data_IF_854866172472
#
_entry.id   IF_854866172472
#
_cell.length_a   1.000
_cell.length_b   1.000
_cell.length_c   1.000
_cell.angle_alpha   90.00
_cell.angle_beta   90.00
_cell.angle_gamma   90.00
#
_symmetry.space_group_name_H-M   'P 1'
#
loop_
_entity.id
_entity.type
_entity.pdbx_description
1 polymer ?
#
# COMPACT_ATOMS: atom_id res chain seq x y z
N UNK A 1 -39.17 -48.80 -9.24
CA UNK A 1 -38.46 -48.43 -7.84
C UNK A 1 -37.55 -47.22 -7.88
N UNK A 2 -37.34 -45.76 -7.77
CA UNK A 2 -36.59 -44.60 -8.49
C UNK A 2 -36.04 -44.19 -7.25
N UNK A 3 -34.94 -43.26 -7.39
CA UNK A 3 -33.92 -42.40 -6.93
C UNK A 3 -32.41 -42.70 -6.94
N UNK A 4 -31.34 -41.77 -7.05
CA UNK A 4 -31.22 -40.26 -7.23
C UNK A 4 -30.42 -40.08 -7.93
N UNK A 5 -29.88 -39.93 -9.14
CA UNK A 5 -28.04 -39.29 -8.81
C UNK A 5 -28.14 -37.94 -8.14
N UNK A 6 -26.64 -38.30 -7.72
CA UNK A 6 -26.66 -37.24 -6.66
C UNK A 6 -25.89 -36.16 -7.47
N UNK A 7 -26.08 -34.80 -7.55
CA UNK A 7 -25.69 -33.24 -7.95
C UNK A 7 -24.07 -33.64 -6.97
N UNK A 8 -22.96 -33.39 -7.30
CA UNK A 8 -21.99 -32.96 -6.86
C UNK A 8 -22.14 -31.42 -6.11
N UNK A 9 -21.71 -30.54 -4.92
CA UNK A 9 -21.99 -29.30 -4.33
C UNK A 9 -21.54 -28.55 -5.34
N UNK A 10 -21.67 -27.76 -6.08
CA UNK A 10 -21.22 -26.38 -6.29
C UNK A 10 -20.74 -25.22 -5.52
N UNK A 11 -19.66 -24.68 -5.12
CA UNK A 11 -19.33 -23.62 -4.08
C UNK A 11 -18.44 -24.19 -3.26
N UNK A 12 -16.91 -24.25 -2.96
CA UNK A 12 -15.90 -24.30 -1.83
C UNK A 12 -16.46 -23.15 -1.74
N UNK A 13 -16.85 -22.25 -0.87
CA UNK A 13 -16.85 -20.98 -0.35
C UNK A 13 -15.27 -20.97 -0.04
N UNK A 14 -14.76 -20.32 -0.15
CA UNK A 14 -13.14 -19.58 0.40
C UNK A 14 -13.39 -19.10 1.38
N UNK A 15 -13.23 -19.94 2.55
CA UNK A 15 -13.02 -19.52 3.77
C UNK A 15 -11.81 -18.47 3.89
N UNK A 16 -12.03 -17.23 3.80
CA UNK A 16 -10.80 -16.38 3.62
C UNK A 16 -10.45 -16.09 5.18
N UNK A 17 -9.52 -16.98 4.62
CA UNK A 17 -8.57 -17.46 6.50
C UNK A 17 -8.53 -16.10 7.10
N UNK A 18 -9.02 -15.00 7.59
CA UNK A 18 -9.27 -14.16 8.38
C UNK A 18 -8.08 -13.90 9.28
N UNK A 19 -6.63 -13.50 9.13
CA UNK A 19 -5.24 -13.49 10.04
C UNK A 19 -4.63 -14.56 9.84
N UNK A 20 -3.43 -13.72 8.67
CA UNK A 20 -1.89 -14.40 8.82
C UNK A 20 -1.10 -14.02 10.01
N UNK A 21 0.00 -14.74 9.88
CA UNK A 21 0.76 -14.30 10.95
C UNK A 21 1.47 -12.74 10.83
N UNK A 22 0.96 -11.74 11.64
CA UNK A 22 1.45 -10.88 10.96
C UNK A 22 0.56 -9.75 12.01
N UNK A 23 -0.33 -9.90 13.10
CA UNK A 23 -1.28 -9.18 13.21
C UNK A 23 -0.37 -8.17 14.86
N UNK A 24 1.14 -7.65 14.33
CA UNK A 24 1.82 -6.49 14.86
C UNK A 24 0.55 -5.69 14.86
N UNK A 25 0.55 -4.62 16.25
CA UNK A 25 -0.67 -3.86 16.80
C UNK A 25 -0.47 -2.55 15.45
N UNK A 26 -1.52 -2.92 14.83
CA UNK A 26 -1.32 -2.02 13.72
C UNK A 26 -1.37 -0.51 14.42
N UNK A 27 -0.28 0.15 14.08
CA UNK A 27 -0.03 2.14 14.44
C UNK A 27 -1.30 2.63 14.30
N UNK A 28 -1.75 3.42 14.69
CA UNK A 28 -2.93 3.82 14.60
C UNK A 28 -2.64 5.06 13.59
N UNK A 29 -3.90 5.50 12.64
CA UNK A 29 -3.71 6.51 11.95
C UNK A 29 -3.60 7.96 12.29
N UNK A 30 -2.01 8.44 12.11
CA UNK A 30 -2.21 9.84 12.56
C UNK A 30 -3.13 11.16 12.24
N UNK A 31 -3.75 11.18 10.92
CA UNK A 31 -4.92 11.81 10.79
C UNK A 31 -6.49 11.67 12.13
N UNK A 32 -6.15 10.05 12.15
CA UNK A 32 -7.39 9.74 13.10
C UNK A 32 -7.32 10.07 14.36
N UNK A 33 -5.95 10.48 14.69
CA UNK A 33 -5.97 10.70 16.09
C UNK A 33 -6.00 12.34 16.19
N UNK A 34 -5.57 13.09 15.05
CA UNK A 34 -5.63 14.56 14.91
C UNK A 34 -7.04 14.93 14.68
N UNK A 35 -8.19 14.13 14.59
CA UNK A 35 -9.33 14.51 13.82
C UNK A 35 -8.90 15.40 12.35
N UNK A 36 -8.51 15.08 12.06
CA UNK A 36 -8.30 15.69 10.42
C UNK A 36 -8.88 15.05 9.10
N UNK A 37 -10.09 15.70 9.16
CA UNK A 37 -11.23 15.27 8.01
C UNK A 37 -10.71 15.30 6.97
N UNK A 38 -9.88 16.58 6.33
CA UNK A 38 -9.58 16.49 5.26
C UNK A 38 -7.89 17.06 4.91
N UNK A 39 -7.52 16.14 3.77
CA UNK A 39 -5.99 16.85 3.46
C UNK A 39 -6.21 17.59 2.37
N UNK A 40 -5.69 18.61 2.27
CA UNK A 40 -5.57 19.19 1.27
C UNK A 40 -4.00 19.21 0.29
N UNK A 41 -3.97 20.15 -1.01
CA UNK A 41 -2.74 19.85 -1.56
C UNK A 41 -1.88 20.61 -1.69
N UNK A 42 -2.42 21.91 -0.58
CA UNK A 42 -1.90 23.23 0.09
C UNK A 42 -0.97 22.98 0.56
N UNK A 43 -1.14 21.92 1.53
CA UNK A 43 -0.16 21.71 2.55
C UNK A 43 0.75 20.64 2.39
N UNK A 44 1.92 21.58 1.58
CA UNK A 44 3.45 20.47 1.17
C UNK A 44 3.91 19.93 2.34
N UNK A 45 4.18 20.71 3.46
CA UNK A 45 4.60 20.24 4.65
C UNK A 45 4.34 18.70 4.81
N UNK A 46 2.66 18.70 5.13
CA UNK A 46 2.40 17.84 5.71
C UNK A 46 2.61 16.33 4.69
N UNK A 47 2.36 16.94 3.29
CA UNK A 47 1.98 15.78 1.66
C UNK A 47 3.93 15.17 2.17
N UNK A 48 4.64 16.23 1.96
CA UNK A 48 5.92 15.54 1.85
C UNK A 48 6.53 14.68 2.46
N UNK A 49 6.14 14.99 4.35
CA UNK A 49 6.41 13.37 5.19
C UNK A 49 5.73 11.99 4.60
N UNK A 50 5.17 12.17 3.65
CA UNK A 50 3.82 10.93 3.05
C UNK A 50 4.63 10.69 1.83
N UNK A 51 5.39 11.59 1.22
CA UNK A 51 6.40 11.40 -0.31
C UNK A 51 7.88 11.24 -0.07
N UNK A 52 8.29 10.30 -0.79
CA UNK A 52 9.97 9.71 -0.65
C UNK A 52 10.38 11.39 -1.07
N UNK A 53 11.90 11.63 -0.49
CA UNK A 53 12.57 12.26 -1.20
C UNK A 53 12.80 12.05 -2.76
N UNK A 54 12.30 10.86 -3.37
CA UNK A 54 12.83 10.24 -4.86
C UNK A 54 11.40 10.63 -5.32
N UNK A 55 10.32 11.67 -4.71
CA UNK A 55 8.65 11.76 -4.78
C UNK A 55 8.00 11.08 -4.98
N UNK A 56 8.05 9.86 -4.56
CA UNK A 56 7.76 8.47 -4.62
C UNK A 56 6.39 8.79 -3.49
N UNK A 57 5.15 8.06 -3.40
CA UNK A 57 4.17 8.24 -2.34
C UNK A 57 4.79 7.20 -1.82
N UNK A 58 4.65 7.23 -0.18
CA UNK A 58 4.83 6.26 0.57
C UNK A 58 3.56 5.70 1.11
N UNK A 59 4.23 3.93 0.30
CA UNK A 59 2.80 3.14 0.99
C UNK A 59 2.36 3.12 2.38
N UNK A 60 1.12 2.30 2.71
CA UNK A 60 0.34 2.68 3.73
C UNK A 60 1.03 1.94 5.03
N UNK A 61 1.79 0.76 4.33
CA UNK A 61 3.11 0.04 6.22
C UNK A 61 3.78 1.01 6.49
N UNK A 62 4.64 2.05 5.86
CA UNK A 62 5.36 3.24 6.72
C UNK A 62 4.82 4.08 7.85
N UNK A 63 3.26 4.63 6.73
CA UNK A 63 2.95 6.07 7.30
C UNK A 63 1.90 5.28 7.84
N UNK A 64 1.74 4.22 8.37
CA UNK A 64 0.27 3.55 8.70
C UNK A 64 -0.94 4.25 9.04
N UNK A 65 -1.00 5.15 7.68
CA UNK A 65 -2.80 5.87 7.62
C UNK A 65 -3.52 4.55 7.46
N UNK A 66 -4.92 5.19 7.47
CA UNK A 66 -6.22 4.52 7.34
C UNK A 66 -6.44 4.50 5.78
N UNK A 67 -7.25 3.67 5.54
CA UNK A 67 -7.35 3.22 3.82
C UNK A 67 -8.08 4.32 3.63
N UNK A 68 -8.88 5.07 4.23
CA UNK A 68 -9.43 6.51 3.30
C UNK A 68 -9.05 7.85 3.38
N UNK A 69 -7.77 8.37 4.32
CA UNK A 69 -7.25 8.55 4.41
C UNK A 69 -5.69 8.35 3.69
N UNK A 70 -5.27 6.93 3.26
CA UNK A 70 -4.32 7.54 2.34
C UNK A 70 -4.95 7.37 0.82
N UNK A 71 -6.39 7.52 0.42
CA UNK A 71 -6.76 7.65 -0.66
C UNK A 71 -6.91 9.39 -1.22
N UNK A 72 -7.43 10.00 0.13
CA UNK A 72 -6.87 11.39 0.36
C UNK A 72 -5.46 12.07 0.27
N UNK A 73 -4.77 11.77 0.86
CA UNK A 73 -3.52 11.99 0.72
C UNK A 73 -2.62 11.78 -0.97
N UNK A 74 -3.32 10.25 -1.51
CA UNK A 74 -2.86 9.90 -3.20
C UNK A 74 -3.57 10.89 -3.53
N UNK A 75 -4.65 11.64 -3.92
CA UNK A 75 -5.01 12.90 -4.15
C UNK A 75 -5.28 14.02 -4.27
N UNK A 76 -4.38 14.25 -2.90
CA UNK A 76 -4.29 15.78 -2.77
C UNK A 76 -2.74 15.97 -3.59
N UNK A 77 -1.70 14.68 -3.27
CA UNK A 77 -0.53 14.72 -3.84
C UNK A 77 -0.16 14.84 -5.39
N UNK A 78 -1.40 13.69 -5.95
CA UNK A 78 -1.75 14.04 -7.33
C UNK A 78 -2.25 15.47 -7.88
N UNK A 79 -3.06 16.19 -7.20
CA UNK A 79 -3.07 17.48 -7.59
C UNK A 79 -2.14 18.31 -7.36
N UNK A 80 -1.26 18.20 -5.99
CA UNK A 80 -0.16 18.90 -5.86
C UNK A 80 0.91 18.67 -6.73
N UNK A 81 1.26 17.75 -7.46
CA UNK A 81 1.60 17.92 -8.62
C UNK A 81 1.63 18.30 -10.17
N UNK A 82 0.42 18.22 -10.12
CA UNK A 82 -0.32 18.94 -11.11
C UNK A 82 -0.09 20.76 -11.16
N UNK A 83 -0.05 20.79 -10.37
CA UNK A 83 0.43 22.57 -9.37
C UNK A 83 1.57 22.74 -9.63
N UNK A 84 2.46 22.15 -9.85
CA UNK A 84 4.11 21.98 -9.46
C UNK A 84 4.88 22.11 -7.88
N UNK A 85 3.85 21.87 -6.82
CA UNK A 85 4.27 22.09 -5.87
C UNK A 85 4.94 21.01 -5.15
N UNK A 86 4.83 19.93 -6.17
CA UNK A 86 5.81 18.87 -5.51
C UNK A 86 6.52 17.88 -6.95
N UNK A 87 7.49 17.25 -6.67
CA UNK A 87 8.35 17.29 -7.86
C UNK A 87 7.73 15.60 -8.27
N UNK A 88 7.44 14.99 -9.39
CA UNK A 88 7.20 13.96 -9.72
C UNK A 88 8.17 12.86 -9.06
N UNK A 89 8.19 11.69 -9.58
CA UNK A 89 9.45 10.64 -9.21
C UNK A 89 9.99 10.75 -10.17
N UNK A 90 11.72 10.75 -9.53
CA UNK A 90 12.61 10.90 -10.44
C UNK A 90 13.09 9.55 -10.85
N UNK A 91 12.97 8.88 -12.16
CA UNK A 91 13.15 7.73 -13.13
C UNK A 91 15.33 7.99 -11.98
N UNK A 92 14.82 6.36 -11.37
CA UNK A 92 16.35 6.06 -10.82
C UNK A 92 17.49 6.18 -11.98
N UNK A 93 18.29 6.82 -12.41
CA UNK A 93 19.50 6.74 -13.35
C UNK A 93 20.00 5.39 -12.70
N UNK A 94 20.25 4.18 -13.56
CA UNK A 94 20.64 2.68 -13.20
C UNK A 94 22.17 2.68 -12.57
N UNK A 95 22.85 3.34 -12.32
CA UNK A 95 23.80 3.34 -12.00
C UNK A 95 24.30 2.67 -10.23
N UNK A 96 24.62 1.58 -10.03
CA UNK A 96 24.32 0.57 -9.35
C UNK A 96 23.46 -0.67 -8.86
N UNK A 97 23.82 -1.54 -9.94
CA UNK A 97 22.84 -2.84 -9.97
C UNK A 97 24.15 -3.79 -9.22
N UNK A 98 23.91 -3.29 -7.82
CA UNK A 98 24.66 -5.15 -6.96
C UNK A 98 24.35 -6.15 -7.00
N UNK A 99 24.93 -7.11 -7.86
CA UNK A 99 24.35 -8.48 -8.23
C UNK A 99 23.55 -8.68 -6.84
N UNK A 100 22.52 -9.62 -7.37
CA UNK A 100 22.20 -10.64 -6.77
C UNK A 100 22.67 -11.69 -6.93
N UNK A 101 23.15 -12.05 -6.26
CA UNK A 101 24.31 -13.80 -6.45
C UNK A 101 23.02 -15.13 -6.39
N UNK A 102 23.15 -15.50 -7.38
CA UNK A 102 22.39 -16.72 -7.67
C UNK A 102 22.73 -17.66 -6.81
N UNK A 103 21.47 -18.04 -5.44
CA UNK A 103 21.94 -19.07 -5.09
C UNK A 103 22.19 -20.60 -5.37
N UNK A 104 23.18 -20.62 -5.69
CA UNK A 104 23.79 -22.19 -6.27
C UNK A 104 22.52 -23.01 -5.06
N UNK A 105 21.78 -24.10 -5.60
CA UNK A 105 20.58 -24.78 -4.91
C UNK A 105 20.97 -25.79 -5.20
N UNK A 106 22.08 -26.21 -5.25
CA UNK A 106 22.76 -27.63 -5.69
C UNK A 106 24.12 -27.87 -5.00
N UNK A 107 23.69 -28.17 -3.69
CA UNK A 107 25.08 -28.92 -2.67
C UNK A 107 24.02 -30.10 -1.86
N UNK A 108 24.25 -31.34 -2.12
CA UNK A 108 23.67 -32.56 -1.36
C UNK A 108 22.51 -33.16 -1.23
#
# INVERSE_FOLDING_TARGET
>A
MAKARAKKPTSRRRDTKKGGPGSGRRKPCLFCKDKIEHVDYKDVTTLGRFTSERGKIRGRRITALCRRHQSQVANAVKRARELALLPYAAEPTNEGVGGRGRRDRDRD
#
